data_IF_632444571868
#
_entry.id   IF_632444571868
#
_cell.length_a   1.000
_cell.length_b   1.000
_cell.length_c   1.000
_cell.angle_alpha   90.00
_cell.angle_beta   90.00
_cell.angle_gamma   90.00
#
_symmetry.space_group_name_H-M   'P 1'
#
loop_
_entity.id
_entity.type
_entity.pdbx_description
1 polymer ?
#
# COMPACT_ATOMS: atom_id res chain seq x y z
N UNK A 1 7.29 2.05 -0.45
CA UNK A 1 6.29 3.06 -1.71
C UNK A 1 6.56 4.77 -1.30
N UNK A 2 7.62 5.24 -2.22
CA UNK A 2 7.76 6.61 -1.85
C UNK A 2 6.76 7.67 -2.76
N UNK A 3 6.09 8.76 -2.04
CA UNK A 3 6.00 9.79 -2.90
C UNK A 3 4.39 10.30 -3.37
N UNK A 4 3.60 9.09 -2.20
CA UNK A 4 1.95 8.96 -1.92
C UNK A 4 1.92 10.57 -1.31
N UNK A 5 2.21 10.80 -0.42
CA UNK A 5 2.16 12.42 -0.07
C UNK A 5 2.54 13.36 -0.97
N UNK A 6 3.14 13.46 -1.44
CA UNK A 6 3.59 14.78 -2.64
C UNK A 6 2.56 14.45 -4.22
N UNK A 7 2.58 13.22 -4.21
CA UNK A 7 1.57 12.94 -5.35
C UNK A 7 -0.10 13.79 -4.79
N UNK A 8 -0.64 13.53 -3.30
CA UNK A 8 -1.88 13.91 -3.09
C UNK A 8 -1.19 15.44 -3.14
N UNK A 9 -0.39 16.37 -2.73
CA UNK A 9 -0.56 17.61 -2.39
C UNK A 9 -0.44 17.81 -3.64
N UNK A 10 0.13 17.31 -5.13
CA UNK A 10 -0.31 17.66 -6.64
C UNK A 10 -1.49 17.71 -7.14
N UNK A 11 -2.10 16.72 -6.16
CA UNK A 11 -3.60 16.73 -6.83
C UNK A 11 -4.21 17.26 -5.76
N UNK A 12 -4.02 18.52 -5.15
CA UNK A 12 -4.82 18.90 -4.72
C UNK A 12 -5.83 18.52 -3.18
N UNK A 13 -4.87 17.08 -2.77
CA UNK A 13 -5.78 16.50 -2.16
C UNK A 13 -5.08 16.11 -1.01
N UNK A 14 -5.19 14.97 0.08
CA UNK A 14 -5.07 15.34 1.76
C UNK A 14 -3.78 14.07 1.09
N UNK A 15 -2.78 13.64 2.31
CA UNK A 15 -2.11 13.16 2.06
C UNK A 15 -2.57 11.72 2.38
N UNK A 16 -3.21 11.28 3.31
CA UNK A 16 -4.36 10.00 3.41
C UNK A 16 -4.64 9.79 1.44
N UNK A 17 -5.33 10.74 1.13
CA UNK A 17 -5.94 10.62 -0.13
C UNK A 17 -4.63 9.59 -1.20
N UNK A 18 -3.55 10.34 -1.06
CA UNK A 18 -2.28 9.93 -2.04
C UNK A 18 -1.83 8.28 -1.41
N UNK A 19 -1.88 7.92 0.05
CA UNK A 19 -1.87 6.85 0.52
C UNK A 19 -2.54 5.66 -0.35
N UNK A 20 -3.80 6.30 -0.57
CA UNK A 20 -5.09 5.36 -0.70
C UNK A 20 -4.90 5.24 -2.62
N UNK A 21 -4.38 6.47 -2.97
CA UNK A 21 -3.65 5.63 -4.25
C UNK A 21 -2.35 4.77 -4.77
N UNK A 22 -1.37 5.23 -3.41
CA UNK A 22 -0.80 4.18 -3.98
C UNK A 22 -1.22 2.58 -3.56
N UNK A 23 -2.48 2.70 -2.28
CA UNK A 23 -2.46 1.25 -2.51
C UNK A 23 -3.26 0.47 -3.81
N UNK A 24 -3.72 1.30 -4.81
CA UNK A 24 -4.15 1.02 -5.41
C UNK A 24 -3.31 0.75 -6.71
N UNK A 25 -2.62 1.24 -6.96
CA UNK A 25 -1.15 1.17 -7.30
C UNK A 25 -0.43 0.10 -7.33
N UNK A 26 -0.17 -0.06 -6.11
CA UNK A 26 0.47 -1.67 -5.54
C UNK A 26 -0.50 -3.12 -6.04
N UNK A 27 -1.84 -2.55 -6.05
CA UNK A 27 -2.55 -3.87 -6.51
C UNK A 27 -2.40 -3.91 -7.98
N UNK A 28 -2.44 -2.80 -8.90
CA UNK A 28 -2.14 -2.85 -10.21
C UNK A 28 -0.84 -3.90 -10.07
N UNK A 29 0.26 -3.15 -9.74
CA UNK A 29 1.65 -3.71 -9.40
C UNK A 29 1.62 -5.78 -9.24
N UNK A 30 0.75 -6.15 -8.25
CA UNK A 30 0.69 -7.31 -8.16
C UNK A 30 -0.13 -8.08 -8.72
N UNK A 31 -1.02 -7.25 -9.41
CA UNK A 31 -1.75 -8.28 -10.06
C UNK A 31 -0.85 -8.59 -11.90
N UNK A 32 0.29 -7.63 -12.34
CA UNK A 32 1.09 -7.80 -13.08
C UNK A 32 2.38 -8.52 -13.15
N UNK A 33 2.48 -8.60 -11.60
CA UNK A 33 3.46 -9.42 -10.91
C UNK A 33 3.12 -11.01 -11.13
N UNK A 34 2.17 -11.60 -10.70
CA UNK A 34 1.08 -12.63 -10.43
C UNK A 34 1.33 -13.29 -12.57
N UNK A 35 0.92 -12.51 -13.69
CA UNK A 35 0.54 -12.90 -14.56
C UNK A 35 2.01 -12.87 -15.28
N UNK A 36 3.13 -12.43 -14.90
CA UNK A 36 4.21 -12.38 -15.36
C UNK A 36 5.26 -13.48 -14.76
N UNK A 37 4.40 -14.16 -13.77
CA UNK A 37 5.05 -15.37 -12.71
C UNK A 37 6.31 -14.50 -12.32
N UNK A 38 6.02 -13.62 -11.28
CA UNK A 38 6.78 -13.12 -10.67
C UNK A 38 6.82 -14.16 -9.60
N UNK A 39 7.74 -14.86 -8.97
CA UNK A 39 7.18 -15.73 -7.74
C UNK A 39 7.50 -15.17 -6.53
N UNK A 40 8.56 -13.68 -6.11
CA UNK A 40 8.41 -13.12 -4.87
C UNK A 40 8.54 -11.76 -4.84
N UNK A 41 7.92 -10.51 -4.55
CA UNK A 41 7.53 -8.90 -4.67
C UNK A 41 7.50 -8.59 -3.28
N UNK A 42 8.75 -8.04 -2.96
CA UNK A 42 8.70 -7.44 -1.89
C UNK A 42 8.24 -6.00 -1.60
N UNK A 43 7.53 -5.55 -0.78
CA UNK A 43 6.76 -3.78 -1.03
C UNK A 43 7.10 -3.37 0.23
N UNK A 44 7.94 -2.37 0.50
CA UNK A 44 8.43 -1.68 1.78
C UNK A 44 6.98 -0.86 1.71
N UNK A 45 5.91 -1.16 3.06
CA UNK A 45 4.87 -0.67 3.08
C UNK A 45 4.87 0.64 4.10
N UNK A 46 6.37 0.31 5.55
CA UNK A 46 6.38 0.95 6.49
C UNK A 46 7.98 0.68 6.91
N UNK A 47 8.34 1.82 7.51
CA UNK A 47 9.88 2.00 7.82
C UNK A 47 9.66 1.99 9.56
N UNK A 48 10.86 1.83 10.15
CA UNK A 48 11.14 2.58 11.37
C UNK A 48 11.07 3.95 11.54
N UNK A 49 11.62 4.77 10.43
CA UNK A 49 11.20 5.99 10.34
C UNK A 49 10.09 6.96 10.38
N UNK A 50 8.66 5.99 10.05
CA UNK A 50 7.59 6.21 9.89
C UNK A 50 7.43 6.56 11.44
N UNK A 51 7.82 5.67 12.46
CA UNK A 51 7.33 6.48 14.22
C UNK A 51 7.89 7.42 14.17
N UNK A 52 8.59 8.23 13.59
CA UNK A 52 8.94 9.92 13.74
C UNK A 52 7.92 10.65 13.40
N UNK A 53 7.16 9.97 12.59
CA UNK A 53 5.61 11.22 12.10
C UNK A 53 4.67 10.94 13.22
N UNK A 54 4.08 12.39 12.59
CA UNK A 54 2.64 12.63 13.88
C UNK A 54 1.80 11.62 14.32
N UNK A 55 1.29 11.30 15.53
CA UNK A 55 0.39 9.58 15.62
C UNK A 55 -0.58 9.78 15.22
N UNK A 56 -1.26 10.89 14.84
CA UNK A 56 -2.24 10.76 14.21
C UNK A 56 -2.08 10.27 12.30
N UNK A 57 -1.33 10.91 11.78
CA UNK A 57 -0.50 10.28 10.39
C UNK A 57 -0.32 8.43 10.64
N UNK A 58 0.66 8.31 11.72
CA UNK A 58 1.24 6.76 11.73
C UNK A 58 -0.32 6.16 11.62
N UNK A 59 -1.41 6.45 12.81
CA UNK A 59 -2.60 5.92 13.31
C UNK A 59 -3.29 5.07 11.30
N UNK A 60 -3.56 6.57 11.04
CA UNK A 60 -4.05 6.52 9.66
C UNK A 60 -3.38 5.68 8.40
N UNK A 61 -2.35 5.61 8.76
CA UNK A 61 -1.19 4.45 7.82
C UNK A 61 -1.24 3.08 8.14
N UNK A 62 -1.45 3.09 9.88
CA UNK A 62 -1.40 1.69 10.19
C UNK A 62 -3.24 1.11 10.05
N UNK A 63 -4.36 2.21 10.20
CA UNK A 63 -5.90 2.04 9.75
C UNK A 63 -6.01 1.29 7.86
N UNK A 64 -4.81 2.18 7.01
CA UNK A 64 -4.83 1.56 5.79
C UNK A 64 -3.95 0.36 5.60
N UNK A 65 -3.07 0.36 6.11
CA UNK A 65 -2.52 -0.83 5.41
C UNK A 65 -3.09 -1.90 6.25
N UNK A 66 -3.82 -2.19 7.42
CA UNK A 66 -4.65 -3.59 7.88
C UNK A 66 -5.88 -3.41 6.96
N UNK A 67 -6.23 -2.46 6.39
CA UNK A 67 -7.51 -2.93 5.44
C UNK A 67 -6.93 -3.34 4.08
N UNK A 68 -5.98 -3.31 3.41
CA UNK A 68 -5.27 -3.43 3.12
C UNK A 68 -4.94 -4.62 2.89
N UNK A 69 -4.11 -5.30 4.24
CA UNK A 69 -3.89 -6.50 4.10
C UNK A 69 -5.14 -7.75 3.98
N UNK A 70 -5.77 -7.15 4.94
CA UNK A 70 -7.37 -7.88 4.78
C UNK A 70 -7.96 -8.05 3.10
N UNK A 71 -8.13 -6.53 2.79
CA UNK A 71 -8.70 -6.98 1.43
C UNK A 71 -7.63 -8.24 0.29
N UNK A 72 -6.16 -8.03 0.33
CA UNK A 72 -5.60 -8.86 -0.57
C UNK A 72 -5.40 -10.16 0.39
N UNK A 73 -5.47 -10.32 1.47
CA UNK A 73 -5.45 -11.73 1.65
C UNK A 73 -6.58 -12.50 1.17
N UNK A 74 -7.40 -11.86 1.41
CA UNK A 74 -9.01 -12.51 0.55
C UNK A 74 -8.79 -12.91 -1.38
N UNK A 75 -8.56 -11.72 -1.70
CA UNK A 75 -7.68 -11.73 -2.79
C UNK A 75 -6.80 -13.06 -3.23
N UNK A 76 -5.71 -12.73 -2.69
CA UNK A 76 -4.70 -13.68 -2.42
C UNK A 76 -4.99 -15.00 -2.67
N UNK A 77 -5.90 -16.01 -1.33
CA UNK A 77 -6.37 -17.03 -1.77
C UNK A 77 -7.17 -17.33 -2.21
N UNK A 78 -7.66 -16.71 -3.24
CA UNK A 78 -8.77 -16.86 -4.65
C UNK A 78 -7.94 -17.04 -5.70
N UNK A 79 -6.60 -16.06 -5.72
CA UNK A 79 -5.88 -16.55 -6.52
C UNK A 79 -4.60 -17.32 -6.80
N UNK A 80 -4.28 -17.83 -5.77
CA UNK A 80 -3.69 -19.03 -5.39
C UNK A 80 -2.08 -18.50 -4.74
N UNK A 81 -1.84 -17.16 -4.63
CA UNK A 81 -1.40 -15.99 -4.07
C UNK A 81 -1.02 -16.25 -2.43
N UNK A 82 0.65 -16.47 -1.79
CA UNK A 82 0.52 -16.41 -0.43
C UNK A 82 1.12 -15.45 -0.17
N UNK A 83 0.71 -14.30 1.10
CA UNK A 83 0.52 -13.25 1.26
C UNK A 83 1.17 -13.30 3.05
#
# INVERSE_FOLDING_TARGET
MDGNGRWGRREGCSRSAGHRAGARAVDAVVRAAVRHGVDVLTLFAFSSDNWNRPAHEVRALMRLLTGYLRARAHQAREAGVRV
#
